data_IF_990157960889
#
_entry.id   IF_990157960889
#
_cell.length_a   1.000
_cell.length_b   1.000
_cell.length_c   1.000
_cell.angle_alpha   90.00
_cell.angle_beta   90.00
_cell.angle_gamma   90.00
#
_symmetry.space_group_name_H-M   'P 1'
#
loop_
_entity.id
_entity.type
_entity.pdbx_description
1 polymer ?
#
# COMPACT_ATOMS: atom_id res chain seq x y z
N UNK A 1 40.25 0.35 -4.71
CA UNK A 1 39.75 1.53 -5.07
C UNK A 1 38.24 1.62 -4.78
N UNK A 2 37.64 2.28 -4.27
CA UNK A 2 36.20 2.38 -3.78
C UNK A 2 35.40 2.44 -4.84
N UNK A 3 34.57 1.33 -5.66
CA UNK A 3 33.33 1.56 -6.40
C UNK A 3 32.49 2.72 -6.08
N UNK A 4 32.08 3.41 -6.71
CA UNK A 4 30.81 4.43 -6.05
C UNK A 4 29.89 4.83 -7.11
N UNK A 5 28.66 3.99 -6.99
CA UNK A 5 27.45 3.74 -8.08
C UNK A 5 26.61 5.75 -7.87
N UNK A 6 26.71 5.74 -8.90
CA UNK A 6 25.97 6.76 -9.46
C UNK A 6 24.80 6.61 -9.54
N UNK A 7 23.73 7.39 -9.36
CA UNK A 7 22.36 7.22 -9.94
C UNK A 7 21.32 6.79 -8.81
N UNK A 8 19.99 6.49 -9.83
CA UNK A 8 18.60 6.18 -8.48
C UNK A 8 19.05 4.31 -8.34
N UNK A 9 19.09 3.72 -7.15
CA UNK A 9 19.00 2.21 -7.11
C UNK A 9 17.46 1.62 -7.70
N UNK A 10 18.25 0.91 -8.24
CA UNK A 10 16.21 -0.29 -8.52
C UNK A 10 17.06 -1.68 -8.50
N UNK A 11 15.76 -2.44 -7.15
CA UNK A 11 15.93 -3.49 -6.52
C UNK A 11 15.22 -4.50 -8.09
N UNK A 12 14.94 -4.20 -9.11
CA UNK A 12 14.51 -4.95 -10.47
C UNK A 12 15.42 -5.89 -11.09
N UNK A 13 14.70 -7.20 -11.05
CA UNK A 13 15.59 -8.19 -11.53
C UNK A 13 14.29 -9.10 -12.06
N UNK A 14 15.03 -9.65 -13.50
CA UNK A 14 14.00 -10.52 -13.95
C UNK A 14 13.97 -10.06 -15.79
N UNK A 15 12.69 -9.69 -16.17
CA UNK A 15 12.64 -9.88 -17.73
C UNK A 15 10.95 -8.97 -18.28
N UNK A 16 10.92 -7.78 -18.53
CA UNK A 16 9.69 -7.17 -19.01
C UNK A 16 8.52 -8.63 -19.22
N UNK A 17 7.29 -8.00 -18.58
CA UNK A 17 6.06 -9.15 -19.09
C UNK A 17 5.87 -9.17 -20.41
N UNK A 18 6.22 -8.45 -21.44
CA UNK A 18 5.91 -9.23 -22.65
C UNK A 18 7.33 -9.93 -23.30
N UNK A 19 8.09 -10.41 -22.63
CA UNK A 19 9.18 -11.13 -23.49
C UNK A 19 9.03 -12.53 -22.64
N UNK A 20 8.51 -12.24 -21.56
CA UNK A 20 7.61 -13.63 -20.74
C UNK A 20 7.08 -14.15 -21.43
N UNK A 21 5.65 -13.70 -21.64
CA UNK A 21 4.49 -13.65 -22.19
C UNK A 21 3.98 -14.10 -23.64
N UNK A 22 5.09 -13.68 -24.41
CA UNK A 22 5.34 -13.77 -25.75
C UNK A 22 6.04 -15.42 -26.30
N UNK A 23 6.67 -15.60 -25.59
CA UNK A 23 7.64 -16.62 -25.65
C UNK A 23 7.46 -18.13 -24.98
N UNK A 24 6.11 -17.91 -24.15
CA UNK A 24 5.31 -18.92 -23.79
C UNK A 24 4.18 -19.19 -24.89
N UNK A 25 3.56 -20.72 -25.23
CA UNK A 25 2.30 -21.23 -25.76
C UNK A 25 1.52 -20.59 -24.73
N UNK A 26 0.45 -20.04 -25.75
CA UNK A 26 -1.17 -19.35 -25.26
C UNK A 26 -0.56 -18.12 -24.37
N UNK A 27 -0.09 -17.22 -24.80
CA UNK A 27 0.95 -16.55 -23.61
C UNK A 27 1.16 -16.72 -22.44
N UNK A 28 0.92 -18.24 -22.24
CA UNK A 28 1.41 -18.00 -20.82
C UNK A 28 0.20 -18.41 -19.97
N UNK A 29 -0.65 -17.97 -20.76
CA UNK A 29 -2.36 -18.27 -19.29
C UNK A 29 -2.20 -19.60 -18.74
N UNK A 30 -2.71 -19.24 -17.48
CA UNK A 30 -2.77 -20.24 -16.53
C UNK A 30 -1.51 -20.18 -15.68
N UNK A 31 -0.16 -20.04 -16.05
CA UNK A 31 0.86 -19.76 -15.39
C UNK A 31 1.28 -18.80 -14.42
N UNK A 32 1.88 -18.76 -13.68
CA UNK A 32 2.30 -18.15 -12.04
C UNK A 32 3.29 -17.05 -12.93
N UNK A 33 3.28 -15.88 -12.03
CA UNK A 33 4.47 -15.04 -12.69
C UNK A 33 4.51 -14.04 -11.05
N UNK A 34 5.98 -13.89 -10.97
CA UNK A 34 6.07 -13.25 -9.55
C UNK A 34 7.19 -11.80 -9.68
N UNK A 35 6.58 -10.89 -9.17
CA UNK A 35 7.73 -9.21 -9.25
C UNK A 35 8.81 -9.48 -8.11
N UNK A 36 9.96 -9.05 -8.56
CA UNK A 36 11.38 -9.38 -7.96
C UNK A 36 11.09 -9.06 -6.55
N UNK A 37 10.95 -7.43 -6.85
CA UNK A 37 10.55 -6.30 -5.63
C UNK A 37 9.80 -6.81 -5.08
N UNK A 38 8.57 -7.53 -4.92
CA UNK A 38 7.64 -8.71 -3.90
C UNK A 38 7.90 -9.64 -2.99
N UNK A 39 9.44 -10.50 -3.27
CA UNK A 39 10.11 -11.00 -2.81
C UNK A 39 10.58 -10.53 -1.18
N UNK A 40 10.53 -9.26 -1.01
CA UNK A 40 10.73 -9.23 0.00
C UNK A 40 10.25 -9.18 1.18
N UNK A 41 8.77 -9.81 0.64
CA UNK A 41 8.34 -9.73 2.31
C UNK A 41 7.63 -11.59 1.94
N UNK A 42 7.66 -12.26 3.38
CA UNK A 42 7.71 -13.57 3.74
C UNK A 42 6.41 -14.40 3.13
N UNK A 43 5.34 -13.31 3.27
CA UNK A 43 3.97 -13.81 2.63
C UNK A 43 4.04 -13.85 1.09
N UNK A 44 3.09 -15.04 0.64
CA UNK A 44 3.32 -15.51 -0.79
C UNK A 44 2.95 -14.02 -1.82
N UNK A 45 3.28 -13.68 -2.92
CA UNK A 45 3.22 -12.53 -3.80
C UNK A 45 3.57 -13.14 -5.27
N UNK A 46 2.41 -13.18 -6.38
CA UNK A 46 2.05 -14.25 -7.01
C UNK A 46 0.73 -13.35 -7.91
N UNK A 47 1.05 -13.80 -9.30
CA UNK A 47 -0.07 -13.28 -10.58
C UNK A 47 -0.35 -14.28 -11.01
N UNK A 48 -1.24 -15.32 -10.99
CA UNK A 48 -1.73 -16.27 -12.17
C UNK A 48 -2.80 -15.31 -13.29
N UNK A 49 -1.83 -15.57 -14.78
CA UNK A 49 -2.60 -14.65 -15.95
C UNK A 49 -3.39 -15.42 -16.07
N UNK A 50 -4.51 -14.53 -16.33
CA UNK A 50 -6.29 -15.07 -16.99
C UNK A 50 -6.17 -15.03 -18.52
N UNK A 51 -5.60 -13.66 -19.05
CA UNK A 51 -5.69 -13.24 -20.10
C UNK A 51 -4.53 -12.38 -21.10
N UNK A 52 -4.10 -12.39 -21.76
CA UNK A 52 -3.19 -11.66 -22.50
C UNK A 52 -4.04 -11.18 -23.68
N UNK A 53 -3.54 -9.34 -23.53
CA UNK A 53 -4.05 -8.87 -25.38
C UNK A 53 -2.58 -7.75 -25.41
N UNK A 54 -2.37 -7.84 -26.82
CA UNK A 54 -1.19 -6.83 -27.07
C UNK A 54 -2.04 -5.27 -26.77
N UNK A 55 -1.15 -4.81 -26.96
CA UNK A 55 -1.04 -2.76 -27.03
C UNK A 55 -0.39 -2.95 -28.19
N UNK A 56 -0.53 -1.88 -29.03
CA UNK A 56 0.01 -1.08 -29.93
C UNK A 56 1.45 -1.18 -29.87
N UNK A 57 2.02 -1.22 -30.45
CA UNK A 57 3.54 -0.53 -30.95
C UNK A 57 3.64 0.74 -30.45
N UNK A 58 4.93 1.14 -29.71
CA UNK A 58 4.72 2.67 -29.32
C UNK A 58 5.39 3.53 -30.30
N UNK A 59 5.19 4.29 -30.84
CA UNK A 59 5.09 5.51 -32.10
C UNK A 59 6.37 5.84 -31.83
N UNK A 60 6.93 6.17 -30.69
CA UNK A 60 8.52 6.76 -30.36
C UNK A 60 9.82 5.61 -30.08
N UNK A 61 10.69 5.64 -31.12
CA UNK A 61 11.88 4.93 -30.76
C UNK A 61 12.39 5.09 -29.41
N UNK A 62 12.56 4.04 -28.74
CA UNK A 62 13.46 3.95 -27.09
C UNK A 62 12.51 3.72 -26.23
N UNK A 63 10.98 3.58 -26.60
CA UNK A 63 9.86 3.16 -25.60
C UNK A 63 9.55 1.82 -25.43
N UNK A 64 9.47 1.75 -24.41
CA UNK A 64 9.53 0.37 -23.76
C UNK A 64 7.73 -0.23 -24.30
N UNK A 65 8.27 -1.34 -24.50
CA UNK A 65 6.58 -2.48 -25.01
C UNK A 65 6.21 -2.72 -23.85
N UNK A 66 4.73 -2.09 -23.58
CA UNK A 66 3.79 -2.88 -23.05
C UNK A 66 3.07 -3.67 -23.11
N UNK A 67 2.47 -4.86 -22.34
CA UNK A 67 1.60 -5.50 -22.72
C UNK A 67 0.30 -5.62 -21.57
N UNK A 68 -1.14 -5.59 -22.03
CA UNK A 68 -2.58 -5.71 -21.48
C UNK A 68 -2.63 -6.90 -21.13
N UNK A 69 -2.82 -7.47 -19.51
CA UNK A 69 -2.75 -8.39 -18.74
C UNK A 69 -3.39 -8.34 -18.09
N UNK A 70 -5.01 -9.80 -17.98
CA UNK A 70 -5.80 -9.57 -16.76
C UNK A 70 -5.10 -10.60 -15.94
N UNK A 71 -5.03 -10.61 -14.86
CA UNK A 71 -4.40 -11.62 -13.76
C UNK A 71 -4.96 -11.81 -12.42
N UNK A 72 -4.98 -12.89 -11.85
CA UNK A 72 -5.33 -13.06 -10.72
C UNK A 72 -4.33 -12.35 -9.88
N UNK A 73 -4.51 -12.02 -8.96
CA UNK A 73 -4.04 -11.01 -7.88
C UNK A 73 -3.48 -11.60 -6.55
N UNK A 74 -2.48 -11.96 -6.45
CA UNK A 74 -2.09 -12.34 -4.45
C UNK A 74 -1.39 -11.35 -4.38
N UNK A 75 -1.20 -10.87 -3.12
CA UNK A 75 -0.45 -9.99 -2.90
C UNK A 75 -0.34 -9.75 -1.29
N UNK A 76 0.76 -10.42 -0.99
CA UNK A 76 0.64 -10.93 0.99
C UNK A 76 -0.42 -11.59 1.42
N UNK A 77 -0.47 -12.78 0.62
CA UNK A 77 -1.72 -13.65 1.03
C UNK A 77 -3.12 -13.46 0.64
N UNK A 78 -2.73 -12.07 0.59
CA UNK A 78 -4.39 -11.44 0.34
C UNK A 78 -4.86 -11.88 -1.64
N UNK A 79 -5.80 -12.46 -1.01
CA UNK A 79 -6.53 -12.68 -2.94
C UNK A 79 -7.07 -11.33 -3.42
N UNK A 80 -7.43 -11.37 -4.50
CA UNK A 80 -8.22 -10.28 -4.83
C UNK A 80 -9.34 -10.42 -5.13
N UNK A 81 -10.46 -10.24 -4.89
CA UNK A 81 -11.84 -10.58 -5.40
C UNK A 81 -12.18 -10.73 -6.73
N UNK A 82 -11.76 -10.04 -7.75
CA UNK A 82 -11.69 -9.36 -8.88
C UNK A 82 -10.45 -9.73 -9.56
N UNK A 83 -10.23 -10.03 -11.00
CA UNK A 83 -9.30 -10.35 -11.96
C UNK A 83 -8.61 -8.78 -11.97
N UNK A 84 -7.43 -8.73 -11.68
CA UNK A 84 -6.65 -7.44 -12.14
C UNK A 84 -6.22 -6.73 -12.97
N UNK A 85 -6.39 -5.99 -14.30
CA UNK A 85 -5.65 -5.34 -15.27
C UNK A 85 -4.15 -4.59 -14.67
N UNK A 86 -3.11 -5.58 -15.77
CA UNK A 86 -1.74 -4.68 -15.55
C UNK A 86 -1.37 -3.95 -16.97
N UNK A 87 -1.88 -2.72 -17.16
CA UNK A 87 -1.08 -1.97 -18.44
C UNK A 87 0.09 -1.61 -17.92
N UNK A 88 -0.06 -0.86 -16.96
CA UNK A 88 1.32 0.49 -16.55
C UNK A 88 2.39 0.00 -16.39
N UNK A 89 2.36 -1.27 -15.40
CA UNK A 89 3.60 -1.72 -14.65
C UNK A 89 4.65 -2.82 -16.09
N UNK A 90 3.92 -3.28 -16.62
CA UNK A 90 4.09 -4.67 -17.23
C UNK A 90 5.18 -4.40 -18.28
N UNK A 91 5.80 -3.11 -18.80
CA UNK A 91 7.42 -2.73 -18.94
C UNK A 91 8.67 -3.14 -18.16
N UNK A 92 8.24 -2.80 -16.94
CA UNK A 92 9.09 -3.15 -15.85
C UNK A 92 9.73 -4.20 -15.48
N UNK A 93 11.55 -3.95 -16.28
CA UNK A 93 12.19 -5.49 -16.37
C UNK A 93 12.36 -6.32 -14.10
N UNK A 94 11.17 -6.92 -13.97
CA UNK A 94 11.01 -7.40 -12.67
C UNK A 94 10.09 -8.41 -12.78
N UNK A 95 9.93 -8.90 -13.94
CA UNK A 95 9.22 -10.17 -13.71
C UNK A 95 10.06 -11.34 -13.66
N UNK A 96 9.15 -12.14 -13.12
CA UNK A 96 10.29 -13.96 -13.53
C UNK A 96 8.85 -14.68 -13.44
N UNK A 97 9.20 -15.72 -14.76
CA UNK A 97 8.51 -16.98 -14.53
C UNK A 97 8.36 -17.74 -13.58
N UNK A 98 7.15 -18.51 -12.87
CA UNK A 98 7.39 -19.81 -12.07
C UNK A 98 7.44 -21.01 -12.38
N UNK A 99 9.13 -21.74 -12.80
CA UNK A 99 8.94 -23.22 -13.19
C UNK A 99 7.76 -23.91 -12.55
N UNK A 100 7.58 -24.75 -13.24
CA UNK A 100 5.96 -25.44 -13.27
C UNK A 100 5.89 -26.04 -11.80
N UNK A 101 6.92 -26.74 -11.44
CA UNK A 101 7.07 -27.64 -10.24
C UNK A 101 7.53 -27.03 -9.18
N UNK A 102 7.85 -25.84 -9.08
CA UNK A 102 7.45 -24.58 -7.74
C UNK A 102 6.56 -23.76 -7.61
N UNK A 103 5.59 -23.97 -8.85
CA UNK A 103 4.21 -23.26 -8.32
C UNK A 103 3.56 -23.87 -7.07
N UNK A 104 3.74 -24.95 -6.56
CA UNK A 104 3.05 -25.78 -5.51
C UNK A 104 3.39 -24.95 -4.25
N UNK A 105 5.16 -24.23 -4.36
CA UNK A 105 5.17 -23.47 -2.90
C UNK A 105 4.67 -22.23 -2.94
N UNK A 106 4.06 -21.93 -3.55
CA UNK A 106 3.20 -20.58 -3.69
C UNK A 106 2.02 -20.89 -3.54
N UNK A 107 1.65 -21.53 -3.93
CA UNK A 107 0.08 -22.10 -3.79
C UNK A 107 -0.49 -22.04 -2.21
N UNK A 108 0.52 -23.76 -1.55
CA UNK A 108 0.42 -23.87 -0.53
C UNK A 108 1.06 -23.15 1.00
N UNK A 109 1.91 -21.70 0.27
CA UNK A 109 1.62 -20.60 1.62
C UNK A 109 0.51 -19.83 1.85
N UNK A 110 0.02 -20.49 3.20
CA UNK A 110 -1.13 -19.65 3.56
C UNK A 110 -1.23 -18.65 4.33
N UNK A 111 0.12 -18.06 4.36
CA UNK A 111 0.79 -16.91 5.14
C UNK A 111 -0.26 -15.88 4.69
N UNK A 112 -1.07 -15.04 6.26
CA UNK A 112 -1.97 -14.07 5.44
C UNK A 112 -1.29 -12.89 6.75
N UNK A 113 -1.00 -12.06 6.35
CA UNK A 113 -0.76 -10.56 6.65
C UNK A 113 -2.38 -10.12 7.93
N UNK A 114 -1.83 -10.07 9.44
CA UNK A 114 -2.67 -9.89 10.19
C UNK A 114 -3.56 -8.30 10.17
N UNK A 115 -4.61 -8.20 9.60
CA UNK A 115 -5.50 -7.13 9.53
C UNK A 115 -4.80 -5.84 10.36
N UNK A 116 -4.36 -4.46 9.98
CA UNK A 116 -4.38 -3.07 11.23
C UNK A 116 -5.52 -2.48 11.27
N UNK A 117 -5.69 -2.34 12.54
CA UNK A 117 -7.36 -2.01 12.71
C UNK A 117 -6.75 -0.37 13.01
N UNK A 118 -7.50 0.31 11.83
CA UNK A 118 -7.17 1.83 12.36
C UNK A 118 -8.18 2.80 13.24
N UNK A 119 -8.28 3.93 13.81
CA UNK A 119 -8.41 4.51 14.29
C UNK A 119 -10.25 4.89 13.77
N UNK A 120 -11.24 5.54 13.96
CA UNK A 120 -12.14 6.29 13.50
C UNK A 120 -11.69 7.66 13.68
N UNK A 121 -11.48 7.71 14.77
CA UNK A 121 -11.07 9.63 15.41
C UNK A 121 -9.80 9.31 15.80
N UNK A 122 -8.68 10.92 15.55
CA UNK A 122 -8.17 11.12 16.09
C UNK A 122 -8.06 13.23 16.82
N UNK A 123 -7.07 12.89 17.34
CA UNK A 123 -6.58 14.30 18.12
C UNK A 123 -6.92 15.34 16.84
N UNK A 124 -7.04 16.63 16.96
CA UNK A 124 -6.68 17.60 16.40
C UNK A 124 -5.45 18.25 15.81
N UNK A 125 -4.40 18.72 15.54
CA UNK A 125 -3.41 19.46 15.39
C UNK A 125 -3.18 20.59 16.40
N UNK A 126 -2.49 20.74 16.68
CA UNK A 126 -2.64 21.86 17.95
C UNK A 126 -3.41 23.26 17.75
N UNK A 127 -2.42 23.76 16.59
CA UNK A 127 -2.87 25.22 16.29
C UNK A 127 -4.63 24.83 15.43
N UNK A 128 -4.84 24.09 15.32
CA UNK A 128 -6.13 23.60 14.49
C UNK A 128 -7.45 23.38 15.41
N UNK A 129 -6.86 22.69 16.77
CA UNK A 129 -7.94 22.76 17.88
C UNK A 129 -8.42 24.29 18.61
N UNK A 130 -6.89 25.37 18.39
CA UNK A 130 -7.16 26.09 19.53
C UNK A 130 -8.19 27.52 18.40
N UNK A 131 -7.89 27.02 16.87
CA UNK A 131 -9.03 27.59 16.08
C UNK A 131 -10.29 27.78 16.35
N UNK A 132 -10.61 25.93 16.40
CA UNK A 132 -11.95 25.77 16.52
C UNK A 132 -12.89 25.80 17.90
N UNK A 133 -11.92 26.43 18.51
CA UNK A 133 -11.99 26.12 19.95
C UNK A 133 -12.42 27.94 20.15
N UNK A 134 -11.42 28.75 19.40
CA UNK A 134 -12.14 30.45 19.39
C UNK A 134 -13.24 30.29 18.84
N UNK A 135 -13.85 29.71 17.79
CA UNK A 135 -14.83 29.98 16.51
C UNK A 135 -15.83 29.33 17.20
N UNK A 136 -15.65 28.13 18.38
CA UNK A 136 -16.68 28.01 19.25
C UNK A 136 -17.67 28.59 20.14
N UNK A 137 -16.55 29.66 21.23
CA UNK A 137 -16.77 30.63 21.70
C UNK A 137 -16.72 31.68 20.89
N UNK A 138 -16.97 31.94 19.93
CA UNK A 138 -17.12 33.22 18.84
C UNK A 138 -18.60 32.93 18.66
N UNK A 139 -19.21 31.56 18.40
CA UNK A 139 -20.74 31.33 18.23
C UNK A 139 -21.68 30.79 19.46
N UNK A 140 -20.82 31.21 20.32
CA UNK A 140 -21.77 30.87 22.27
C UNK A 140 -21.89 29.44 22.27
N UNK A 141 -21.29 28.18 21.37
CA UNK A 141 -21.22 27.22 22.11
C UNK A 141 -20.62 26.74 22.76
N UNK A 142 -21.46 25.65 24.37
CA UNK A 142 -20.16 25.60 25.46
C UNK A 142 -19.44 24.20 24.52
N UNK A 143 -17.97 24.63 25.11
CA UNK A 143 -16.92 23.86 24.80
C UNK A 143 -16.56 22.93 25.77
N UNK A 144 -17.71 21.89 25.97
CA UNK A 144 -17.69 20.48 26.51
C UNK A 144 -16.75 19.40 26.74
N UNK A 145 -16.07 19.53 25.09
CA UNK A 145 -15.48 17.90 24.73
C UNK A 145 -14.52 18.86 24.10
N UNK A 146 -13.11 18.20 23.76
CA UNK A 146 -11.83 18.57 22.93
C UNK A 146 -12.27 18.40 21.60
N UNK A 147 -12.76 18.87 20.55
CA UNK A 147 -13.11 18.81 19.38
C UNK A 147 -11.76 17.88 18.50
N UNK A 148 -12.96 16.41 18.06
CA UNK A 148 -12.01 15.26 17.72
C UNK A 148 -12.15 15.35 16.04
N UNK A 149 -11.28 14.61 14.69
CA UNK A 149 -10.85 14.70 13.62
C UNK A 149 -11.53 13.43 13.59
N UNK A 150 -12.64 13.61 12.63
CA UNK A 150 -12.82 12.04 12.11
C UNK A 150 -12.43 11.49 11.08
N UNK A 151 -11.32 10.25 10.92
CA UNK A 151 -10.57 10.41 9.45
C UNK A 151 -11.85 9.54 8.49
N UNK A 152 -11.44 9.75 6.88
CA UNK A 152 -11.49 9.42 6.05
C UNK A 152 -10.67 8.38 5.41
N UNK A 153 -10.97 7.30 5.57
CA UNK A 153 -9.68 6.22 4.64
C UNK A 153 -10.03 6.16 3.33
N UNK A 154 -9.07 5.81 2.99
CA UNK A 154 -9.19 5.21 1.10
C UNK A 154 -9.32 3.98 1.54
N UNK A 155 -10.78 3.43 1.25
CA UNK A 155 -11.46 1.83 0.82
C UNK A 155 -10.81 1.28 0.03
N UNK A 156 -11.00 1.98 -1.28
CA UNK A 156 -10.55 1.44 -2.60
C UNK A 156 -9.92 0.57 -2.32
N UNK A 157 -10.30 -0.69 -3.33
CA UNK A 157 -9.49 -2.19 -3.24
C UNK A 157 -9.34 -2.75 -1.89
N UNK A 158 -10.24 -3.03 -1.04
CA UNK A 158 -10.09 -3.47 0.71
C UNK A 158 -9.47 -4.57 0.63
N UNK A 159 -10.15 -5.53 -0.73
CA UNK A 159 -9.18 -6.89 -0.74
C UNK A 159 -7.78 -6.91 -0.17
N UNK A 160 -7.44 -5.61 -0.88
CA UNK A 160 -5.63 -5.97 -0.71
C UNK A 160 -5.09 -5.37 0.28
N UNK A 161 -5.92 -4.49 0.81
CA UNK A 161 -5.43 -3.31 2.06
C UNK A 161 -5.43 -4.14 3.48
N UNK A 162 -4.30 -4.32 3.74
CA UNK A 162 -4.08 -4.85 5.01
C UNK A 162 -4.56 -4.18 6.53
N UNK A 163 -5.47 -2.94 6.46
CA UNK A 163 -6.22 -2.25 6.96
C UNK A 163 -7.70 -2.59 7.56
N UNK A 164 -8.02 -2.50 8.59
CA UNK A 164 -9.48 -2.26 8.44
C UNK A 164 -9.93 -0.99 9.61
N UNK A 165 -11.13 -0.45 9.78
CA UNK A 165 -11.58 0.63 10.78
C UNK A 165 -11.99 -0.07 11.47
N UNK A 166 -11.98 0.41 12.84
CA UNK A 166 -12.14 0.37 14.28
C UNK A 166 -14.07 0.47 14.53
N UNK A 167 -14.68 -0.88 14.63
CA UNK A 167 -15.84 -0.64 15.09
C UNK A 167 -15.94 -0.04 16.42
N UNK A 168 -17.28 0.49 16.77
CA UNK A 168 -17.70 1.02 18.29
C UNK A 168 -17.17 -0.12 19.43
N UNK A 169 -16.20 0.44 20.06
CA UNK A 169 -15.97 -0.31 21.17
C UNK A 169 -14.12 -1.12 20.67
N UNK A 170 -14.00 -0.97 19.78
CA UNK A 170 -12.37 -1.64 19.36
C UNK A 170 -11.26 -1.28 19.56
N UNK A 171 -10.79 -1.10 20.46
CA UNK A 171 -8.75 -0.78 20.23
C UNK A 171 -7.97 -0.49 19.19
N UNK A 172 -7.98 0.69 18.67
CA UNK A 172 -7.11 0.47 17.05
C UNK A 172 -5.90 -0.01 17.31
N UNK A 173 -5.06 -0.65 16.53
CA UNK A 173 -4.00 -1.65 17.08
C UNK A 173 -2.60 -0.06 16.71
N UNK A 174 -3.47 0.59 15.95
CA UNK A 174 -2.32 2.09 15.19
C UNK A 174 -3.29 3.32 16.00
N UNK A 175 -2.22 3.78 16.92
CA UNK A 175 -2.62 5.46 17.52
C UNK A 175 -2.15 6.46 16.41
N UNK A 176 -3.00 7.24 16.25
CA UNK A 176 -2.05 8.05 15.36
C UNK A 176 -2.52 9.56 16.48
N UNK A 177 -1.37 9.74 16.49
CA UNK A 177 -1.58 11.26 17.45
C UNK A 177 -0.72 12.41 16.45
N UNK A 178 -1.74 13.54 16.83
CA UNK A 178 -1.07 14.90 16.13
C UNK A 178 -1.06 15.73 16.85
N UNK A 179 -1.34 16.00 18.26
CA UNK A 179 -0.65 16.14 19.36
C UNK A 179 0.82 16.54 19.11
N UNK A 180 1.25 17.62 19.39
CA UNK A 180 2.48 18.09 19.92
C UNK A 180 3.09 16.58 20.55
N UNK A 181 4.33 16.26 20.74
CA UNK A 181 4.92 15.27 21.54
C UNK A 181 5.17 15.79 22.80
N UNK A 182 4.95 15.17 23.97
CA UNK A 182 5.65 15.17 25.43
C UNK A 182 7.10 15.56 25.16
N UNK A 183 7.92 15.03 24.52
CA UNK A 183 9.23 15.12 24.27
C UNK A 183 9.50 16.28 23.44
N UNK A 184 9.07 16.99 22.78
CA UNK A 184 8.69 17.86 22.26
C UNK A 184 9.48 19.53 23.25
N UNK A 185 10.27 20.50 22.28
CA UNK A 185 10.41 21.45 23.27
C UNK A 185 9.05 22.47 22.82
N UNK A 186 7.83 22.03 22.17
CA UNK A 186 6.70 22.64 22.07
C UNK A 186 5.80 22.40 22.75
N UNK A 187 5.90 21.37 23.45
CA UNK A 187 5.30 20.70 24.22
C UNK A 187 4.73 22.07 25.28
N UNK A 188 2.94 22.32 25.77
CA UNK A 188 3.00 23.19 26.96
C UNK A 188 3.70 22.62 28.34
N UNK A 189 4.61 23.41 28.68
CA UNK A 189 4.62 22.92 30.29
C UNK A 189 3.90 23.12 31.29
N UNK A 190 3.35 22.07 31.97
CA UNK A 190 2.51 22.64 32.85
C UNK A 190 2.95 23.72 33.47
N UNK A 191 2.07 24.54 33.80
CA UNK A 191 1.73 26.15 34.28
C UNK A 191 1.93 25.45 35.63
N UNK A 192 3.08 26.43 36.67
CA UNK A 192 3.20 25.79 37.86
C UNK A 192 1.95 26.60 38.47
N UNK A 193 1.21 25.57 38.94
CA UNK A 193 0.41 26.40 39.92
C UNK A 193 0.93 27.20 41.49
N UNK A 194 0.55 28.24 40.95
CA UNK A 194 1.19 29.26 42.13
C UNK A 194 0.17 28.99 43.31
N UNK A 195 0.70 27.94 43.85
CA UNK A 195 0.11 27.86 46.15
C UNK A 195 0.12 29.22 46.08
N UNK A 196 -1.19 29.67 46.38
CA UNK A 196 -1.25 30.75 47.21
C UNK A 196 -0.81 30.80 48.68
#
# INVERSE_FOLDING_TARGET
MPIKFIGRTTDFKGKPLWEIVANLKNFGVGRLVIRNRFQRYPEPCYMKILKVAGMPLPDQPYSDRKVMVLVEKVFRGNKSSKPVQLDGSTYKADYVLIPKDQEHIFLNNMKVVEKRILPRTTELPPLFSQLIINQMKAKGIAVSTEPKLNLQYNLTATDIKNYRIAKEGEIPTMKLNFKVDESSPFFPKPEETATL
#
